data_IF_435479225347
#
_entry.id   IF_435479225347
#
_cell.length_a   1.000
_cell.length_b   1.000
_cell.length_c   1.000
_cell.angle_alpha   90.00
_cell.angle_beta   90.00
_cell.angle_gamma   90.00
#
_symmetry.space_group_name_H-M   'P 1'
#
loop_
_entity.id
_entity.type
_entity.pdbx_description
1 polymer ?
#
# COMPACT_ATOMS: atom_id res chain seq x y z
N UNK A 1 6.52 -38.51 13.37
CA UNK A 1 7.16 -37.42 12.72
C UNK A 1 6.42 -37.20 11.38
N UNK A 2 5.46 -37.70 10.57
CA UNK A 2 4.16 -37.00 9.95
C UNK A 2 3.85 -35.75 10.22
N UNK A 3 2.90 -36.47 11.82
CA UNK A 3 2.70 -35.44 12.89
C UNK A 3 3.26 -34.22 13.00
N UNK A 4 4.31 -33.92 13.76
CA UNK A 4 5.22 -33.28 13.76
C UNK A 4 5.97 -31.79 12.65
N UNK A 5 5.77 -32.76 11.73
CA UNK A 5 6.15 -31.83 10.28
C UNK A 5 4.77 -31.12 10.36
N UNK A 6 3.55 -31.64 10.16
CA UNK A 6 2.56 -30.42 10.09
C UNK A 6 1.89 -29.80 11.29
N UNK A 7 2.88 -29.72 12.43
CA UNK A 7 2.22 -29.46 13.46
C UNK A 7 3.74 -27.96 12.80
N UNK A 8 4.70 -28.55 12.61
CA UNK A 8 5.93 -26.93 12.58
C UNK A 8 5.28 -26.35 11.24
N UNK A 9 4.51 -26.87 10.25
CA UNK A 9 3.69 -26.22 8.97
C UNK A 9 3.16 -25.21 9.58
N UNK A 10 2.12 -26.02 10.24
CA UNK A 10 0.89 -25.20 11.13
C UNK A 10 1.38 -23.96 11.67
N UNK A 11 2.32 -24.06 12.77
CA UNK A 11 3.42 -23.14 13.37
C UNK A 11 4.03 -21.94 11.88
N UNK A 12 4.42 -22.06 11.11
CA UNK A 12 5.11 -21.38 10.12
C UNK A 12 4.19 -20.71 9.63
N UNK A 13 3.52 -21.32 9.27
CA UNK A 13 1.96 -20.39 8.49
C UNK A 13 1.31 -19.31 9.50
N UNK A 14 1.04 -19.63 10.99
CA UNK A 14 0.54 -18.78 11.68
C UNK A 14 1.66 -17.82 11.69
N UNK A 15 3.02 -17.91 12.14
CA UNK A 15 3.81 -16.44 12.23
C UNK A 15 3.87 -15.89 11.09
N UNK A 16 4.02 -16.38 9.53
CA UNK A 16 3.99 -15.80 8.58
C UNK A 16 2.30 -15.22 8.38
N UNK A 17 1.40 -15.45 8.60
CA UNK A 17 0.23 -14.69 8.92
C UNK A 17 0.46 -13.27 9.54
N UNK A 18 1.30 -13.57 11.13
CA UNK A 18 1.38 -12.24 11.73
C UNK A 18 2.20 -11.52 11.25
N UNK A 19 3.20 -11.77 10.46
CA UNK A 19 4.32 -11.02 9.41
C UNK A 19 3.69 -10.15 8.74
N UNK A 20 2.89 -11.27 7.93
CA UNK A 20 1.94 -10.02 6.67
C UNK A 20 0.78 -9.04 7.37
N UNK A 21 0.05 -9.50 8.38
CA UNK A 21 -0.75 -8.41 9.23
C UNK A 21 0.12 -7.30 9.77
N UNK A 22 1.34 -7.70 10.24
CA UNK A 22 1.62 -6.32 10.90
C UNK A 22 2.43 -5.79 10.02
N UNK A 23 3.08 -6.16 8.31
CA UNK A 23 3.59 -5.66 6.81
C UNK A 23 2.36 -4.38 7.14
N UNK A 24 1.17 -5.10 6.66
CA UNK A 24 -0.16 -4.35 5.79
C UNK A 24 -0.58 -2.97 7.02
N UNK A 25 -0.32 -3.22 8.33
CA UNK A 25 -0.15 -2.22 9.98
C UNK A 25 0.60 -0.90 9.29
N UNK A 26 2.13 -1.19 8.74
CA UNK A 26 2.75 -0.63 8.74
C UNK A 26 2.92 0.06 7.76
N UNK A 27 2.19 -0.22 6.29
CA UNK A 27 2.12 0.23 5.34
C UNK A 27 0.68 1.72 5.17
N UNK A 28 -0.36 1.20 5.82
CA UNK A 28 -1.65 1.92 6.15
C UNK A 28 -0.63 3.00 6.99
N UNK A 29 -0.14 3.11 8.29
CA UNK A 29 0.42 4.17 8.39
C UNK A 29 1.48 5.35 7.72
N UNK A 30 2.34 4.04 7.24
CA UNK A 30 3.16 4.97 6.38
C UNK A 30 2.44 5.90 5.49
N UNK A 31 1.51 5.24 4.56
CA UNK A 31 0.38 6.12 3.52
C UNK A 31 0.01 7.09 3.97
N UNK A 32 -0.93 7.06 5.44
CA UNK A 32 -1.42 8.28 6.20
C UNK A 32 -0.56 9.65 5.63
N UNK A 33 1.02 8.80 5.86
CA UNK A 33 1.98 10.36 6.07
C UNK A 33 2.52 10.73 4.86
N UNK A 34 1.71 10.57 3.88
CA UNK A 34 1.70 10.84 2.19
C UNK A 34 1.15 11.90 2.39
N UNK A 35 -0.21 11.33 3.01
CA UNK A 35 -1.30 12.29 2.81
C UNK A 35 -1.18 13.62 3.36
N UNK A 36 -0.82 13.43 4.75
CA UNK A 36 -0.28 14.88 5.22
C UNK A 36 0.80 15.80 4.81
N UNK A 37 1.59 15.13 3.99
CA UNK A 37 2.61 15.57 4.09
C UNK A 37 2.72 16.63 2.39
N UNK A 38 1.76 15.60 1.62
CA UNK A 38 0.87 16.29 0.63
C UNK A 38 -0.02 17.59 1.06
N UNK A 39 -0.58 17.22 1.96
CA UNK A 39 -1.60 18.40 2.44
C UNK A 39 -0.64 19.88 2.83
N UNK A 40 0.00 19.51 3.63
CA UNK A 40 1.12 20.56 4.04
C UNK A 40 1.83 20.97 2.79
N UNK A 41 2.36 20.51 1.82
CA UNK A 41 3.03 21.14 0.67
C UNK A 41 1.97 21.51 -0.49
N UNK A 42 1.09 21.75 -0.15
CA UNK A 42 -0.28 22.25 -1.41
C UNK A 42 -0.94 23.17 -0.46
N UNK A 43 -0.81 23.50 0.90
CA UNK A 43 -1.04 24.62 1.86
C UNK A 43 -0.28 25.49 2.23
N UNK A 44 1.47 25.30 1.37
CA UNK A 44 2.09 27.17 1.56
C UNK A 44 2.10 27.71 -0.14
N UNK A 45 1.85 28.76 -0.09
CA UNK A 45 1.56 29.54 -1.33
C UNK A 45 2.95 29.51 -2.10
N UNK A 46 3.98 30.16 -1.58
CA UNK A 46 5.26 30.19 -1.79
C UNK A 46 6.33 28.86 -2.41
N UNK A 47 5.60 27.40 -2.27
CA UNK A 47 6.34 26.41 -2.80
C UNK A 47 5.10 25.95 -3.58
N UNK A 48 4.28 26.53 -4.89
CA UNK A 48 3.61 26.04 -6.03
C UNK A 48 4.54 25.58 -7.08
N UNK A 49 5.20 26.67 -7.15
CA UNK A 49 6.19 26.21 -7.92
C UNK A 49 7.55 24.78 -8.29
N UNK A 50 7.79 24.93 -6.64
CA UNK A 50 8.51 23.73 -6.30
C UNK A 50 7.85 22.53 -6.25
N UNK A 51 6.57 22.79 -5.82
CA UNK A 51 5.53 21.37 -5.57
C UNK A 51 5.49 20.34 -6.57
N UNK A 52 5.67 20.36 -7.87
CA UNK A 52 5.64 19.35 -9.11
C UNK A 52 6.67 18.63 -8.67
N UNK A 53 8.14 18.90 -8.57
CA UNK A 53 9.42 18.32 -7.92
C UNK A 53 9.02 17.69 -6.92
N UNK A 54 9.13 18.28 -5.53
CA UNK A 54 8.72 17.86 -4.35
C UNK A 54 7.44 16.47 -4.21
N UNK A 55 6.73 17.04 -5.00
CA UNK A 55 5.57 15.80 -5.42
C UNK A 55 6.25 14.55 -5.64
N UNK A 56 6.71 14.57 -7.13
CA UNK A 56 7.35 13.48 -7.60
C UNK A 56 8.65 12.94 -6.80
N UNK A 57 8.98 13.76 -5.86
CA UNK A 57 10.13 13.08 -5.19
C UNK A 57 9.22 12.10 -3.64
N UNK A 58 8.72 13.08 -3.19
CA UNK A 58 8.38 12.03 -2.46
C UNK A 58 7.25 10.95 -2.69
N UNK A 59 6.36 10.68 -3.51
CA UNK A 59 5.38 9.88 -4.27
C UNK A 59 6.73 8.67 -4.49
N UNK A 60 8.04 9.14 -5.44
CA UNK A 60 8.72 8.07 -5.47
C UNK A 60 9.33 7.44 -4.66
N UNK A 61 9.39 7.48 -3.10
CA UNK A 61 9.80 7.29 -1.81
C UNK A 61 8.62 6.60 -1.46
N UNK A 62 7.45 6.89 -1.27
CA UNK A 62 6.12 6.03 -1.43
C UNK A 62 5.98 5.01 -2.22
N UNK A 63 6.49 5.10 -3.75
CA UNK A 63 6.18 3.35 -4.08
C UNK A 63 7.26 2.96 -4.26
N UNK A 64 8.40 3.47 -3.85
CA UNK A 64 9.31 2.32 -3.56
C UNK A 64 9.35 1.86 -2.35
N UNK A 65 8.99 2.24 -1.28
CA UNK A 65 8.39 1.30 -0.12
C UNK A 65 7.38 0.72 -0.45
N UNK A 66 6.30 1.09 -1.29
CA UNK A 66 5.03 0.13 -1.79
C UNK A 66 5.84 -1.13 -2.28
N UNK A 67 6.18 -0.79 -3.11
CA UNK A 67 7.19 -1.70 -3.84
C UNK A 67 7.69 -2.72 -2.70
N UNK A 68 8.41 -2.68 -2.36
CA UNK A 68 9.39 -2.83 -1.16
C UNK A 68 8.56 -4.03 -0.08
N UNK A 69 7.51 -3.68 0.68
CA UNK A 69 6.48 -3.97 1.32
C UNK A 69 6.32 -5.46 0.72
N UNK A 70 5.53 -4.63 -0.80
CA UNK A 70 4.49 -6.10 -1.58
C UNK A 70 5.40 -7.11 -1.65
N UNK A 71 6.95 -6.98 -2.17
CA UNK A 71 7.93 -7.93 -2.54
C UNK A 71 7.82 -8.48 -1.28
N UNK A 72 8.02 -8.11 0.20
CA UNK A 72 8.18 -8.71 1.13
C UNK A 72 6.69 -9.73 1.79
N UNK A 73 5.95 -8.97 1.13
CA UNK A 73 4.71 -10.27 1.51
C UNK A 73 4.25 -11.41 0.17
N UNK A 74 4.88 -10.78 -1.08
CA UNK A 74 4.92 -11.84 -2.12
C UNK A 74 6.44 -13.02 -1.63
N UNK A 75 7.05 -12.64 -0.82
CA UNK A 75 8.22 -13.68 -0.51
C UNK A 75 7.82 -14.64 0.54
N UNK A 76 6.25 -14.16 1.18
CA UNK A 76 6.18 -14.78 2.10
C UNK A 76 5.44 -15.79 1.67
N UNK A 77 4.47 -15.53 0.68
CA UNK A 77 3.28 -16.15 -0.36
C UNK A 77 4.07 -17.04 -0.63
N UNK A 78 5.54 -16.96 -1.38
CA UNK A 78 6.27 -18.02 -1.99
C UNK A 78 6.56 -19.24 -1.54
N UNK A 79 7.11 -19.23 -0.27
CA UNK A 79 6.96 -19.92 1.22
C UNK A 79 6.12 -20.78 1.30
N UNK A 80 4.96 -20.36 1.05
CA UNK A 80 3.61 -21.07 1.42
C UNK A 80 2.60 -21.48 0.30
N UNK A 81 3.06 -21.36 -0.96
CA UNK A 81 2.73 -21.42 -2.48
C UNK A 81 3.87 -21.42 -3.42
N UNK A 82 4.22 -22.31 -4.56
CA UNK A 82 5.05 -22.94 -5.55
C UNK A 82 5.19 -21.46 -6.72
N UNK A 83 6.12 -21.50 -7.33
CA UNK A 83 6.77 -20.29 -7.91
C UNK A 83 6.20 -19.03 -8.65
N UNK A 84 5.07 -19.20 -9.25
CA UNK A 84 4.72 -18.31 -9.81
C UNK A 84 4.54 -16.62 -9.57
N UNK A 85 4.34 -16.70 -8.18
CA UNK A 85 4.37 -15.25 -7.47
C UNK A 85 5.94 -14.18 -7.81
N UNK A 86 7.28 -15.27 -7.78
CA UNK A 86 7.80 -14.28 -7.96
C UNK A 86 7.82 -13.78 -9.23
N UNK A 87 7.32 -14.17 -10.36
CA UNK A 87 7.16 -13.63 -12.30
C UNK A 87 6.19 -12.14 -11.68
N UNK A 88 5.07 -12.86 -11.14
CA UNK A 88 4.12 -11.69 -10.99
C UNK A 88 4.33 -9.97 -9.83
N UNK A 89 5.64 -10.57 -9.04
CA UNK A 89 5.86 -9.68 -8.27
C UNK A 89 6.79 -8.25 -9.38
N UNK A 90 7.79 -9.01 -10.38
CA UNK A 90 8.45 -8.44 -11.07
C UNK A 90 7.99 -8.03 -12.15
N UNK A 91 6.75 -7.78 -12.55
CA UNK A 91 5.35 -7.69 -13.53
C UNK A 91 4.99 -6.40 -13.13
N UNK A 92 4.19 -6.74 -11.60
CA UNK A 92 4.03 -5.88 -10.87
C UNK A 92 4.87 -4.48 -10.63
N UNK A 93 5.98 -4.84 -10.32
CA UNK A 93 6.81 -3.30 -10.25
C UNK A 93 7.15 -3.31 -11.15
N UNK A 94 7.38 -3.30 -12.38
CA UNK A 94 7.93 -3.11 -13.87
C UNK A 94 6.68 -2.38 -14.77
N UNK A 95 5.32 -2.45 -13.66
CA UNK A 95 3.99 -1.69 -14.38
C UNK A 95 4.41 -0.43 -13.44
N UNK A 96 4.35 -0.60 -11.95
CA UNK A 96 4.40 0.44 -11.44
C UNK A 96 5.77 1.75 -11.96
N UNK A 97 6.87 1.17 -12.38
CA UNK A 97 7.84 1.66 -12.89
C UNK A 97 7.15 2.88 -14.23
N UNK A 98 6.44 1.75 -15.27
CA UNK A 98 5.65 2.33 -16.06
C UNK A 98 4.94 3.65 -15.71
N UNK A 99 4.05 3.36 -14.88
CA UNK A 99 3.35 4.26 -14.11
C UNK A 99 3.21 5.67 -13.98
N UNK A 100 4.79 5.39 -12.71
CA UNK A 100 5.63 6.69 -12.83
C UNK A 100 6.58 7.31 -13.47
N UNK A 101 7.02 6.51 -14.64
CA UNK A 101 7.18 7.28 -16.07
C UNK A 101 6.53 8.55 -17.17
N UNK A 102 5.76 7.59 -17.06
CA UNK A 102 4.09 8.03 -17.35
C UNK A 102 3.45 9.65 -16.66
N UNK A 103 3.55 9.24 -15.18
CA UNK A 103 3.22 10.75 -14.63
C UNK A 103 4.17 11.40 -14.49
N UNK A 104 5.32 11.54 -14.75
CA UNK A 104 6.63 12.46 -14.79
C UNK A 104 6.68 12.93 -15.75
N UNK A 105 6.37 12.06 -16.97
CA UNK A 105 6.49 12.45 -18.47
C UNK A 105 5.59 13.15 -19.39
N UNK A 106 4.55 13.49 -18.65
CA UNK A 106 3.11 13.57 -18.36
C UNK A 106 2.75 15.33 -17.55
N UNK A 107 3.28 15.00 -16.46
CA UNK A 107 3.60 16.60 -15.52
C UNK A 107 4.17 17.68 -15.95
N UNK A 108 5.93 16.59 -16.52
CA UNK A 108 6.97 17.27 -16.74
C UNK A 108 6.66 18.38 -18.09
N UNK A 109 6.13 17.36 -19.30
CA UNK A 109 6.65 18.15 -20.68
C UNK A 109 5.00 18.29 -20.99
N UNK A 110 3.96 18.08 -20.41
CA UNK A 110 2.37 18.04 -21.59
C UNK A 110 1.58 18.79 -20.54
N UNK A 111 1.70 18.89 -19.18
CA UNK A 111 0.86 19.62 -18.43
C UNK A 111 -0.35 19.19 -18.88
N UNK A 112 -1.26 18.16 -19.33
CA UNK A 112 -1.84 17.59 -20.09
C UNK A 112 -2.78 16.60 -18.54
N UNK A 113 -3.47 17.45 -17.89
CA UNK A 113 -3.95 16.49 -16.86
C UNK A 113 -5.14 15.10 -17.33
N UNK A 114 -5.39 15.00 -18.19
CA UNK A 114 -6.24 13.69 -18.60
C UNK A 114 -5.22 12.21 -18.47
N UNK A 115 -4.13 12.51 -18.89
CA UNK A 115 -3.35 11.41 -19.05
C UNK A 115 -2.57 11.02 -16.87
N UNK A 116 -2.46 11.57 -16.29
CA UNK A 116 -2.67 11.80 -15.20
C UNK A 116 -3.70 11.20 -14.64
N UNK A 117 -4.78 11.73 -14.66
CA UNK A 117 -5.98 10.68 -14.30
C UNK A 117 -6.00 9.27 -14.85
N UNK A 118 -5.77 8.73 -15.92
CA UNK A 118 -6.07 7.48 -16.31
C UNK A 118 -4.98 6.93 -15.56
N UNK A 119 -3.53 6.93 -15.22
CA UNK A 119 -2.75 6.37 -14.79
C UNK A 119 -3.10 6.33 -13.24
N UNK A 120 -3.55 7.34 -12.95
CA UNK A 120 -4.41 6.94 -10.97
C UNK A 120 -5.43 5.87 -11.09
N UNK A 121 -6.23 6.32 -11.93
CA UNK A 121 -6.88 5.23 -11.73
C UNK A 121 -6.30 3.82 -11.83
N UNK A 122 -5.31 3.45 -13.16
CA UNK A 122 -4.54 2.13 -13.01
C UNK A 122 -3.86 1.95 -11.68
N UNK A 123 -3.22 2.80 -11.68
CA UNK A 123 -2.32 2.47 -10.06
C UNK A 123 -3.01 2.30 -8.92
N UNK A 124 -4.29 2.86 -8.93
CA UNK A 124 -5.39 2.86 -7.98
C UNK A 124 -5.95 1.59 -7.83
N UNK A 125 -6.21 0.94 -8.99
CA UNK A 125 -6.76 -0.42 -8.92
C UNK A 125 -6.10 -1.40 -8.60
N UNK A 126 -4.68 -1.38 -9.36
CA UNK A 126 -3.82 -2.39 -9.06
C UNK A 126 -3.37 -2.36 -7.82
N UNK A 127 -3.21 -1.17 -6.68
CA UNK A 127 -2.74 -1.66 -5.26
C UNK A 127 -3.72 -1.69 -4.26
N UNK A 128 -5.01 -1.12 -4.67
CA UNK A 128 -5.91 -1.52 -3.83
C UNK A 128 -6.90 -3.12 -3.98
N UNK A 129 -6.12 -3.87 -5.41
CA UNK A 129 -5.99 -5.09 -5.19
C UNK A 129 -5.53 -5.87 -4.51
N UNK A 130 -4.01 -5.33 -4.62
CA UNK A 130 -2.65 -5.80 -3.89
C UNK A 130 -3.01 -5.98 -2.41
N UNK A 131 -3.42 -5.16 -1.93
CA UNK A 131 -4.01 -4.81 -0.56
C UNK A 131 -4.92 -6.07 -0.20
N UNK A 132 -5.65 -6.14 -0.87
CA UNK A 132 -7.19 -6.92 -0.90
C UNK A 132 -6.46 -8.44 -0.70
N UNK A 133 -5.35 -8.53 -1.81
CA UNK A 133 -5.09 -10.26 -1.71
C UNK A 133 -4.35 -10.31 -0.50
N UNK A 134 -3.25 -9.34 -0.34
CA UNK A 134 -2.05 -9.45 0.53
C UNK A 134 -3.25 -9.65 2.52
N UNK A 135 -4.09 -9.56 2.15
CA UNK A 135 -4.93 -9.30 3.32
C UNK A 135 -5.76 -10.44 3.57
N UNK A 136 -6.09 -10.92 2.49
CA UNK A 136 -6.93 -12.53 2.16
C UNK A 136 -6.12 -13.48 3.07
N UNK A 137 -5.00 -13.41 2.50
CA UNK A 137 -3.98 -14.29 2.53
C UNK A 137 -3.68 -14.57 4.40
N UNK A 138 -4.05 -13.51 5.35
CA UNK A 138 -3.80 -13.37 6.80
C UNK A 138 -5.62 -14.11 7.30
N UNK A 139 -5.96 -14.89 6.09
CA UNK A 139 -7.08 -16.07 6.15
C UNK A 139 -8.27 -15.00 6.33
N UNK A 140 -8.29 -13.86 6.50
CA UNK A 140 -9.93 -13.10 6.39
C UNK A 140 -9.33 -11.78 6.03
N UNK A 141 -10.17 -10.96 5.23
CA UNK A 141 -9.99 -9.23 4.80
C UNK A 141 -10.70 -8.71 6.22
N UNK A 142 -10.27 -7.94 7.29
CA UNK A 142 -10.81 -7.39 8.09
C UNK A 142 -11.94 -5.95 7.38
N UNK A 143 -13.03 -5.99 8.00
CA UNK A 143 -13.77 -4.50 7.82
C UNK A 143 -12.49 -3.27 8.32
N UNK A 144 -11.60 -3.46 8.61
CA UNK A 144 -10.90 -2.05 8.58
C UNK A 144 -9.66 -1.89 7.17
N UNK A 145 -9.09 -3.13 6.80
CA UNK A 145 -8.65 -3.73 5.47
C UNK A 145 -9.68 -3.19 4.64
N UNK A 146 -10.88 -2.96 4.25
CA UNK A 146 -12.00 -2.72 3.74
C UNK A 146 -12.49 -0.84 3.90
N UNK A 147 -12.04 -0.50 4.61
CA UNK A 147 -11.87 0.95 4.61
C UNK A 147 -10.68 2.03 4.34
N UNK A 148 -9.79 1.05 4.80
CA UNK A 148 -8.28 1.44 3.62
C UNK A 148 -8.42 1.68 2.42
N UNK A 149 -8.90 0.37 1.83
CA UNK A 149 -8.99 0.38 0.63
C UNK A 149 -10.34 1.31 -0.67
N UNK A 150 -10.98 1.27 0.41
CA UNK A 150 -12.14 2.68 -0.16
C UNK A 150 -11.90 3.95 -0.14
N UNK A 151 -11.04 3.89 1.44
CA UNK A 151 -10.30 5.78 1.40
C UNK A 151 -9.24 5.92 0.75
N UNK A 152 -8.68 4.85 0.41
CA UNK A 152 -7.42 4.96 -1.17
C UNK A 152 -8.16 5.06 -2.21
N UNK A 153 -9.22 4.55 -2.19
CA UNK A 153 -9.66 4.99 -3.33
C UNK A 153 -10.04 6.06 -3.82
N UNK A 154 -10.73 6.75 -2.76
CA UNK A 154 -11.79 7.75 -2.82
C UNK A 154 -10.19 8.75 -2.21
N UNK A 155 -9.05 8.89 -1.66
CA UNK A 155 -8.08 9.89 -1.80
C UNK A 155 -7.24 10.09 -3.12
N UNK A 156 -7.19 8.90 -3.66
CA UNK A 156 -6.36 9.14 -5.07
C UNK A 156 -7.35 9.77 -6.16
N UNK A 157 -8.88 9.10 -6.06
CA UNK A 157 -9.63 9.47 -7.19
C UNK A 157 -10.21 11.14 -6.92
N UNK A 158 -10.08 11.78 -5.68
CA UNK A 158 -11.14 13.06 -5.37
C UNK A 158 -9.95 13.61 -4.78
N UNK A 159 -8.83 13.57 -3.94
CA UNK A 159 -7.97 14.59 -3.62
C UNK A 159 -7.30 15.33 -5.00
N UNK A 160 -7.09 14.91 -6.16
CA UNK A 160 -6.37 15.67 -7.43
C UNK A 160 -7.92 16.83 -7.17
N UNK A 161 -9.03 16.53 -6.95
CA UNK A 161 -9.92 17.88 -7.13
C UNK A 161 -9.83 18.75 -5.93
N UNK A 162 -9.80 18.01 -4.91
CA UNK A 162 -9.79 19.08 -3.60
C UNK A 162 -8.70 18.29 -2.40
N UNK A 163 -7.69 19.50 -2.47
CA UNK A 163 -6.81 18.42 -1.48
C UNK A 163 -6.93 18.66 -0.50
N UNK A 164 -7.89 19.47 0.56
CA UNK A 164 -8.50 19.29 1.54
C UNK A 164 -8.87 18.11 2.52
N UNK A 165 -9.27 17.34 1.01
CA UNK A 165 -10.25 15.80 1.21
C UNK A 165 -8.83 14.95 1.56
N UNK A 166 -7.42 15.36 1.33
CA UNK A 166 -6.77 14.28 1.94
C UNK A 166 -6.32 14.51 3.68
N UNK A 167 -6.88 15.48 4.03
CA UNK A 167 -6.80 15.37 5.73
C UNK A 167 -8.08 14.80 6.12
N UNK A 168 -9.13 14.25 5.42
CA UNK A 168 -9.57 13.39 6.08
C UNK A 168 -9.52 11.89 5.83
N UNK A 169 -8.72 11.18 4.76
CA UNK A 169 -8.43 9.89 4.75
C UNK A 169 -7.31 9.82 5.10
N UNK A 170 -6.42 10.81 6.19
CA UNK A 170 -5.51 10.31 7.23
C UNK A 170 -5.90 9.44 8.27
N UNK A 171 -7.24 10.09 9.15
CA UNK A 171 -7.94 8.89 10.28
C UNK A 171 -8.25 7.53 10.01
N UNK A 172 -8.85 7.25 8.88
CA UNK A 172 -8.77 5.79 8.34
C UNK A 172 -7.92 4.90 8.47
N UNK A 173 -6.50 5.18 7.83
CA UNK A 173 -5.66 5.09 7.40
C UNK A 173 -4.92 4.47 9.07
N UNK A 174 -4.59 5.37 9.26
CA UNK A 174 -4.07 5.28 11.21
C UNK A 174 -4.68 4.12 11.46
N UNK A 175 -5.86 4.17 11.90
CA UNK A 175 -6.93 3.77 12.31
C UNK A 175 -6.61 2.02 12.16
N UNK A 176 -6.77 1.72 10.58
CA UNK A 176 -6.49 0.32 9.95
C UNK A 176 -5.31 -0.25 10.45
N UNK A 177 -4.47 0.81 10.28
CA UNK A 177 -3.09 0.87 10.54
C UNK A 177 -2.66 0.10 12.19
N UNK A 178 -3.11 0.71 13.15
CA UNK A 178 -2.75 0.69 14.41
C UNK A 178 -3.86 -0.60 15.03
N UNK A 179 -4.92 -1.16 14.24
CA UNK A 179 -5.89 -2.27 14.65
C UNK A 179 -5.17 -3.73 13.39
N UNK A 180 -4.00 -3.05 12.57
CA UNK A 180 -3.64 -4.52 12.23
C UNK A 180 -2.59 -4.77 12.79
N UNK A 181 -1.94 -4.02 13.51
CA UNK A 181 -0.39 -3.90 14.09
C UNK A 181 -1.04 -4.65 15.90
N UNK A 182 -2.11 -4.17 16.36
CA UNK A 182 -2.49 -5.28 17.62
C UNK A 182 -3.37 -6.22 17.11
N UNK A 183 -3.90 -6.62 16.32
CA UNK A 183 -4.17 -7.79 15.95
C UNK A 183 -2.68 -8.89 15.60
N UNK A 184 -1.70 -8.44 15.08
CA UNK A 184 -0.54 -9.25 14.87
C UNK A 184 -0.10 -9.34 16.53
N UNK A 185 -0.29 -8.63 17.52
CA UNK A 185 0.12 -9.13 18.69
C UNK A 185 -1.14 -9.60 19.58
N UNK A 186 -2.01 -9.82 19.84
CA UNK A 186 -3.08 -10.06 20.14
C UNK A 186 -3.27 -11.90 20.20
N UNK A 187 -3.00 -12.42 18.95
CA UNK A 187 -3.13 -13.99 18.49
C UNK A 187 -2.08 -13.96 18.72
N UNK A 188 -1.04 -13.60 19.05
CA UNK A 188 0.64 -13.79 19.59
C UNK A 188 0.45 -14.13 21.08
N UNK A 189 -0.70 -13.71 21.78
CA UNK A 189 -0.50 -13.72 23.52
C UNK A 189 -1.50 -14.86 24.17
N UNK A 190 -2.63 -15.32 22.91
CA UNK A 190 -3.73 -16.30 23.45
C UNK A 190 -2.60 -17.39 22.80
N UNK A 191 -1.75 -17.24 22.28
CA UNK A 191 -1.15 -18.82 22.37
C UNK A 191 0.38 -19.13 23.04
N UNK A 192 -0.02 -18.22 23.86
CA UNK A 192 1.21 -18.52 24.95
C UNK A 192 0.79 -19.04 26.44
#
# INVERSE_FOLDING_TARGET
MKQTIQEAEELAKRILKHKIRKTLGIYYIFWSTYIVSIGILYSIPNLQFLSTYLFISILFVYLTYTSILFYKAYRVREILEPPEYKSKYILFTAILFIIIGVWIYTLTIFNYFSYYIVSIVIYTAIVSEQIFQIARDTGKVRYYDYIAIITFIASMMLGSLNYHLYYLYFFPWIYAGVKSIIESYEVAKDEQ
#
